data_IF_878726954345
#
_entry.id   IF_878726954345
#
_cell.length_a   1.000
_cell.length_b   1.000
_cell.length_c   1.000
_cell.angle_alpha   90.00
_cell.angle_beta   90.00
_cell.angle_gamma   90.00
#
_symmetry.space_group_name_H-M   'P 1'
#
loop_
_entity.id
_entity.type
_entity.pdbx_description
1 polymer ?
#
# COMPACT_ATOMS: atom_id res chain seq x y z
N UNK A 1 21.97 5.14 -2.44
CA UNK A 1 20.70 5.28 -1.43
C UNK A 1 19.69 5.95 -1.75
N UNK A 2 19.52 6.82 -2.52
CA UNK A 2 18.32 7.95 -3.43
C UNK A 2 17.40 6.52 -3.24
N UNK A 3 17.53 5.27 -4.87
CA UNK A 3 16.71 4.32 -4.86
C UNK A 3 16.13 3.68 -3.36
N UNK A 4 16.70 4.11 -2.40
CA UNK A 4 16.04 3.14 -1.59
C UNK A 4 15.28 4.37 -0.56
N UNK A 5 15.55 5.20 -0.93
CA UNK A 5 15.04 6.37 0.35
C UNK A 5 13.08 6.24 -0.56
N UNK A 6 13.72 6.85 -2.03
CA UNK A 6 12.09 6.74 -3.09
C UNK A 6 11.40 5.74 -2.90
N UNK A 7 11.86 4.43 -2.81
CA UNK A 7 11.70 3.30 -2.47
C UNK A 7 10.49 3.16 -1.18
N UNK A 8 11.18 3.38 0.16
CA UNK A 8 10.54 3.58 1.04
C UNK A 8 9.48 4.17 1.40
N UNK A 9 9.70 5.30 1.02
CA UNK A 9 8.62 6.93 0.35
C UNK A 9 7.57 6.03 -0.63
N UNK A 10 7.75 5.59 -1.26
CA UNK A 10 6.41 5.10 -1.81
C UNK A 10 5.83 4.05 -1.48
N UNK A 11 6.26 3.10 -0.57
CA UNK A 11 5.56 1.84 0.37
C UNK A 11 5.15 1.92 1.02
N UNK A 12 5.71 3.20 1.96
CA UNK A 12 4.60 3.72 2.94
C UNK A 12 3.48 4.45 2.82
N UNK A 13 3.59 5.30 1.58
CA UNK A 13 2.54 6.45 1.23
C UNK A 13 2.11 6.27 0.05
N UNK A 14 2.14 5.54 -0.90
CA UNK A 14 1.58 4.84 -2.35
C UNK A 14 0.66 4.31 -1.99
N UNK A 15 -0.45 4.93 -2.13
CA UNK A 15 -2.15 4.04 -2.23
C UNK A 15 -2.15 3.06 -3.36
N UNK A 16 -2.16 1.77 -2.80
CA UNK A 16 -2.55 0.62 -4.06
C UNK A 16 -3.97 0.13 -3.99
N UNK A 17 -4.64 0.14 -4.46
CA UNK A 17 -5.71 -0.77 -4.74
C UNK A 17 -5.49 -1.48 -4.21
N UNK A 18 -6.49 -2.52 -2.78
CA UNK A 18 -7.00 -3.63 -2.28
C UNK A 18 -7.70 -4.24 -3.59
N UNK A 19 -7.34 -5.14 -4.33
CA UNK A 19 -7.77 -6.27 -5.20
C UNK A 19 -8.85 -7.18 -4.70
N UNK A 20 -9.84 -6.30 -4.59
CA UNK A 20 -10.98 -7.12 -5.41
C UNK A 20 -12.21 -7.51 -3.75
N UNK A 21 -12.22 -6.25 -2.72
CA UNK A 21 -13.81 -6.36 -2.18
C UNK A 21 -14.15 -5.05 -1.85
N UNK A 22 -13.61 -3.92 -2.34
CA UNK A 22 -14.09 -2.69 -1.49
C UNK A 22 -13.63 -1.66 -2.56
N UNK A 23 -12.51 -1.62 -3.39
CA UNK A 23 -12.14 -0.48 -3.74
C UNK A 23 -11.00 0.39 -2.97
N UNK A 24 -10.78 0.08 -1.45
CA UNK A 24 -9.71 1.04 -0.76
C UNK A 24 -8.54 0.89 -1.21
N UNK A 25 -8.02 2.12 -0.90
CA UNK A 25 -6.34 2.53 -1.48
C UNK A 25 -5.29 1.75 -0.37
N UNK A 26 -4.72 1.34 -0.51
CA UNK A 26 -4.32 0.73 0.91
C UNK A 26 -2.33 1.20 0.40
N UNK A 27 -1.34 1.90 1.47
CA UNK A 27 -0.08 1.58 1.11
C UNK A 27 0.44 0.34 1.07
N UNK A 28 1.35 0.41 0.89
CA UNK A 28 1.89 -1.70 0.43
C UNK A 28 2.40 -2.37 1.91
N UNK A 29 2.78 -1.31 2.65
CA UNK A 29 3.45 -1.06 4.08
C UNK A 29 2.06 -1.69 5.33
N UNK A 30 1.00 -1.77 4.29
CA UNK A 30 0.07 -1.94 5.63
C UNK A 30 -0.62 -3.64 5.20
N UNK A 31 -0.34 -3.94 3.84
CA UNK A 31 -0.51 -5.44 3.40
C UNK A 31 0.91 -6.04 4.86
N UNK A 32 1.62 -5.62 4.36
CA UNK A 32 2.76 -6.14 5.32
C UNK A 32 2.79 -6.15 6.84
N UNK A 33 1.96 -5.16 7.35
CA UNK A 33 1.62 -4.99 8.99
C UNK A 33 0.49 -5.80 9.03
N UNK A 34 -0.26 -6.23 7.97
CA UNK A 34 -1.74 -6.78 8.46
C UNK A 34 -0.90 -8.72 8.03
N UNK A 35 -0.42 -9.05 7.29
CA UNK A 35 0.35 -10.71 6.99
C UNK A 35 1.54 -10.23 8.40
N UNK A 36 2.21 -9.61 9.16
CA UNK A 36 2.48 -9.75 10.01
C UNK A 36 1.93 -10.13 11.51
N UNK A 37 0.89 -9.60 11.77
CA UNK A 37 -0.24 -8.82 12.39
C UNK A 37 -0.94 -10.71 12.82
N UNK A 38 -1.49 -11.21 11.60
CA UNK A 38 -1.69 -12.60 10.94
C UNK A 38 -0.77 -13.41 11.27
N UNK A 39 0.05 -13.51 11.00
CA UNK A 39 1.45 -14.57 11.45
C UNK A 39 1.52 -14.71 12.98
N UNK A 40 1.83 -13.81 13.97
CA UNK A 40 1.66 -13.29 14.97
C UNK A 40 0.19 -14.53 15.84
N UNK A 41 -0.99 -14.15 15.33
CA UNK A 41 -2.05 -14.55 15.41
C UNK A 41 -2.07 -16.42 15.65
N UNK A 42 -1.63 -16.50 14.17
CA UNK A 42 -1.46 -18.14 13.77
C UNK A 42 -0.76 -18.74 14.81
N UNK A 43 0.64 -18.42 15.28
CA UNK A 43 1.30 -18.69 16.06
C UNK A 43 0.97 -19.04 17.40
N UNK A 44 -0.03 -18.00 17.60
CA UNK A 44 -0.81 -18.14 19.23
C UNK A 44 -2.02 -18.93 19.71
N UNK A 45 -2.65 -18.93 18.10
CA UNK A 45 -4.25 -19.51 18.16
C UNK A 45 -4.31 -20.55 16.98
N UNK A 46 -3.41 -20.77 15.84
CA UNK A 46 -2.95 -21.91 14.90
C UNK A 46 -3.72 -21.19 13.85
N UNK A 47 -3.48 -22.29 12.41
CA UNK A 47 -3.94 -21.18 11.57
C UNK A 47 -5.66 -21.96 10.50
N UNK A 48 -6.27 -21.87 11.68
CA UNK A 48 -8.03 -22.50 11.92
C UNK A 48 -9.03 -21.67 10.44
N UNK A 49 -9.37 -22.50 9.89
CA UNK A 49 -10.32 -21.54 9.29
C UNK A 49 -9.79 -20.87 8.11
N UNK A 50 -10.26 -19.83 7.79
CA UNK A 50 -9.78 -18.83 6.34
C UNK A 50 -8.22 -17.86 6.57
N UNK A 51 -8.05 -18.25 8.08
CA UNK A 51 -6.78 -17.44 8.20
C UNK A 51 -5.34 -17.85 7.54
N UNK A 52 -5.03 -19.01 7.17
CA UNK A 52 -3.82 -19.06 6.01
C UNK A 52 -4.12 -19.06 4.53
N UNK A 53 -5.20 -18.56 4.60
CA UNK A 53 -5.25 -18.14 2.93
C UNK A 53 -5.60 -16.71 3.05
N UNK A 54 -5.79 -15.99 4.12
CA UNK A 54 -5.67 -14.50 4.25
C UNK A 54 -4.40 -13.99 4.72
N UNK A 55 -3.53 -14.89 4.92
CA UNK A 55 -2.25 -14.37 5.42
C UNK A 55 -1.01 -14.81 4.56
N UNK A 56 -1.45 -16.01 3.20
CA UNK A 56 -0.82 -15.71 1.90
C UNK A 56 -1.28 -14.76 0.86
N UNK A 57 -2.15 -14.42 1.28
CA UNK A 57 -2.91 -13.39 0.36
C UNK A 57 -2.25 -11.90 0.72
N UNK A 58 -2.39 -11.95 2.01
CA UNK A 58 -1.60 -10.47 2.56
C UNK A 58 -0.10 -10.40 1.81
N UNK A 59 0.52 -11.43 1.81
CA UNK A 59 2.11 -11.74 1.88
C UNK A 59 2.06 -11.46 0.15
N UNK A 60 1.29 -11.96 -0.61
CA UNK A 60 1.50 -11.82 -2.07
C UNK A 60 1.55 -10.44 -1.96
N UNK A 61 0.37 -9.95 -1.78
CA UNK A 61 -0.19 -9.05 -2.35
C UNK A 61 1.02 -7.30 -1.80
N UNK A 62 1.46 -7.91 -0.75
CA UNK A 62 2.99 -7.16 0.12
C UNK A 62 4.35 -7.46 -0.89
N UNK A 63 4.57 -8.41 -1.47
CA UNK A 63 5.33 -8.90 -2.70
C UNK A 63 5.35 -8.07 -3.96
N UNK A 64 4.10 -8.51 -4.48
CA UNK A 64 3.84 -8.20 -5.92
C UNK A 64 4.02 -6.81 -5.92
N UNK A 65 3.32 -5.94 -4.99
CA UNK A 65 2.96 -4.26 -5.06
C UNK A 65 4.40 -3.43 -5.25
N UNK A 66 5.15 -4.41 -3.40
CA UNK A 66 6.51 -3.70 -3.54
C UNK A 66 7.56 -4.09 -4.95
N UNK A 67 7.22 -5.12 -5.63
CA UNK A 67 8.14 -5.61 -6.56
C UNK A 67 7.93 -4.52 -7.54
N UNK A 68 6.49 -4.29 -7.54
CA UNK A 68 6.15 -3.33 -8.33
C UNK A 68 6.38 -2.00 -8.62
N UNK A 69 7.05 -1.18 -7.36
CA UNK A 69 6.94 -0.10 -6.43
C UNK A 69 8.16 0.32 -6.68
N UNK A 70 9.44 -1.14 -6.35
CA UNK A 70 10.94 -1.08 -6.85
C UNK A 70 11.00 -0.89 -8.42
N UNK A 71 10.29 -1.31 -9.13
CA UNK A 71 10.41 -1.35 -10.98
C UNK A 71 10.54 0.03 -11.01
N UNK A 72 9.18 0.61 -10.29
CA UNK A 72 8.78 2.38 -10.87
C UNK A 72 10.00 3.30 -10.47
N UNK A 73 10.48 3.10 -8.98
CA UNK A 73 11.88 3.65 -8.61
C UNK A 73 12.75 3.22 -9.52
N UNK A 74 12.97 1.96 -9.79
CA UNK A 74 14.42 1.86 -10.95
C UNK A 74 13.92 2.70 -12.48
N UNK A 75 12.71 2.69 -12.61
CA UNK A 75 12.67 3.39 -13.94
C UNK A 75 12.62 5.00 -13.70
N UNK A 76 12.24 5.73 -12.50
CA UNK A 76 12.64 6.94 -11.91
C UNK A 76 14.07 7.38 -11.78
N UNK A 77 14.64 6.53 -11.03
CA UNK A 77 15.98 7.06 -11.56
C UNK A 77 16.82 6.74 -12.72
N UNK A 78 16.70 5.97 -13.77
CA UNK A 78 17.25 5.50 -14.48
C UNK A 78 16.51 6.08 -15.90
N UNK A 79 15.97 7.02 -15.48
CA UNK A 79 15.04 7.48 -16.61
C UNK A 79 14.83 9.42 -16.65
N UNK A 80 14.25 9.67 -15.69
CA UNK A 80 13.95 10.97 -14.73
C UNK A 80 15.49 11.40 -14.20
N UNK A 81 15.81 10.95 -13.28
CA UNK A 81 17.33 10.99 -12.45
C UNK A 81 18.62 11.44 -13.06
N UNK A 82 18.58 10.23 -14.21
CA UNK A 82 19.60 9.88 -15.03
C UNK A 82 19.89 11.65 -15.95
N UNK A 83 19.09 12.02 -16.19
CA UNK A 83 18.75 13.43 -16.89
C UNK A 83 19.28 14.65 -16.22
N UNK A 84 19.41 14.78 -15.24
CA UNK A 84 19.72 15.71 -14.13
C UNK A 84 21.58 15.18 -14.09
N UNK A 85 22.61 16.74 -13.72
CA UNK A 85 23.69 15.93 -12.88
C UNK A 85 23.60 15.71 -11.97
N UNK A 86 24.69 14.95 -11.10
CA UNK A 86 25.09 14.29 -10.40
C UNK A 86 25.01 15.05 -8.85
N UNK A 87 25.09 15.92 -9.04
CA UNK A 87 24.92 17.01 -7.74
C UNK A 87 23.81 17.77 -7.32
N UNK A 88 22.27 17.93 -8.44
CA UNK A 88 21.20 17.82 -8.49
C UNK A 88 20.34 16.75 -8.30
N UNK A 89 20.64 15.24 -8.49
CA UNK A 89 20.03 14.04 -8.14
C UNK A 89 19.54 14.34 -7.21
N UNK A 90 20.68 14.11 -5.88
CA UNK A 90 19.93 13.95 -4.51
C UNK A 90 18.85 15.14 -4.17
N UNK A 91 18.99 16.09 -4.63
CA UNK A 91 17.65 17.02 -4.33
C UNK A 91 16.51 17.47 -4.45
N UNK A 92 16.65 17.03 -6.34
CA UNK A 92 15.40 16.48 -6.88
C UNK A 92 14.98 15.38 -6.09
N UNK A 93 15.77 14.43 -6.02
CA UNK A 93 14.71 12.86 -5.32
C UNK A 93 14.22 13.77 -4.26
N UNK A 94 14.65 14.37 -3.33
CA UNK A 94 14.65 14.78 -1.58
C UNK A 94 13.21 15.36 -1.94
N UNK A 95 13.00 16.60 -3.01
CA UNK A 95 12.15 17.20 -3.58
C UNK A 95 10.96 16.26 -4.17
N UNK A 96 10.94 15.24 -4.34
CA UNK A 96 9.84 13.93 -5.02
C UNK A 96 9.26 13.45 -3.54
N UNK A 97 10.57 13.37 -2.43
CA UNK A 97 10.57 12.62 -1.45
C UNK A 97 8.76 13.60 -0.87
N UNK A 98 9.64 14.73 -0.69
CA UNK A 98 8.76 15.92 0.24
C UNK A 98 7.13 16.10 -0.46
N UNK A 99 7.11 16.29 -1.62
CA UNK A 99 6.14 16.03 -2.17
C UNK A 99 5.37 15.22 -2.56
N UNK A 100 5.80 14.24 -2.56
CA UNK A 100 5.00 12.91 -2.24
C UNK A 100 3.76 12.76 -0.81
N UNK A 101 5.06 13.21 0.47
CA UNK A 101 4.37 13.12 2.02
C UNK A 101 3.88 14.37 2.18
N UNK A 102 3.79 15.31 1.19
CA UNK A 102 3.21 16.68 1.53
C UNK A 102 1.53 16.00 0.55
N UNK A 103 1.29 15.89 -0.40
CA UNK A 103 0.56 15.43 -1.25
C UNK A 103 -0.24 14.50 -0.49
N UNK A 104 0.48 13.07 -0.02
CA UNK A 104 -0.63 12.46 0.62
C UNK A 104 -1.23 12.42 2.39
N UNK A 105 -0.51 13.79 2.56
CA UNK A 105 -0.47 14.14 4.36
C UNK A 105 -2.11 15.11 3.43
N UNK A 106 -2.37 15.53 2.76
CA UNK A 106 -4.02 16.35 2.22
C UNK A 106 -4.61 15.32 1.51
N UNK A 107 -4.49 14.43 1.18
CA UNK A 107 -5.46 13.62 0.43
C UNK A 107 -5.93 12.85 1.78
N UNK A 108 -7.48 13.75 1.85
CA UNK A 108 -8.42 12.94 2.96
C UNK A 108 -10.15 13.47 2.04
N UNK A 109 -10.57 12.31 1.91
CA UNK A 109 -10.92 11.43 2.84
C UNK A 109 -10.72 9.97 2.01
N UNK A 110 -10.81 9.27 2.87
CA UNK A 110 -11.35 7.45 2.93
C UNK A 110 -12.25 7.71 2.84
N UNK A 111 -12.82 7.56 1.30
CA UNK A 111 -14.16 7.45 0.44
C UNK A 111 -14.36 5.69 1.09
N UNK A 112 -14.74 5.35 2.46
CA UNK A 112 -15.49 4.44 3.01
C UNK A 112 -16.79 4.24 2.10
N UNK A 113 -16.53 3.41 0.81
CA UNK A 113 -17.91 2.58 0.63
C UNK A 113 -19.09 2.23 1.51
N UNK A 114 -18.60 2.46 2.72
CA UNK A 114 -19.35 2.01 3.91
C UNK A 114 -20.39 3.76 4.58
N UNK A 115 -20.05 4.62 3.67
CA UNK A 115 -20.81 5.35 3.31
C UNK A 115 -21.98 5.44 2.90
N UNK A 116 -23.30 3.89 3.56
CA UNK A 116 -24.27 3.93 3.61
C UNK A 116 -25.59 5.43 3.86
N UNK A 117 -25.33 5.82 3.03
CA UNK A 117 -26.78 7.05 3.21
C UNK A 117 -27.65 6.23 3.56
N UNK A 118 -27.42 4.38 3.01
CA UNK A 118 -28.75 3.91 3.54
C UNK A 118 -28.72 3.25 4.84
N UNK A 119 -28.87 3.65 6.17
CA UNK A 119 -29.25 2.72 7.48
C UNK A 119 -29.65 1.25 7.20
N UNK A 120 -29.59 1.12 5.90
CA UNK A 120 -31.36 -0.07 5.28
C UNK A 120 -30.58 -0.89 4.82
N UNK A 121 -29.52 -1.91 4.92
CA UNK A 121 -29.01 -3.08 4.20
C UNK A 121 -29.65 -3.73 5.59
N UNK A 122 -30.92 -3.97 5.90
CA UNK A 122 -31.67 -4.82 6.93
C UNK A 122 -31.14 -6.72 6.36
N UNK A 123 -30.82 -6.88 7.95
CA UNK A 123 -30.53 -8.42 7.47
C UNK A 123 -31.66 -9.11 7.06
N UNK A 124 -32.78 -8.97 6.26
CA UNK A 124 -33.21 -10.10 5.45
C UNK A 124 -33.12 -10.61 4.15
N UNK A 125 -31.98 -9.69 3.87
CA UNK A 125 -31.42 -9.90 2.31
C UNK A 125 -30.34 -11.22 2.71
N UNK A 126 -29.98 -11.58 3.55
CA UNK A 126 -28.91 -12.56 3.86
C UNK A 126 -29.21 -14.31 3.88
N UNK A 127 -30.79 -14.57 3.91
CA UNK A 127 -31.31 -15.53 3.64
C UNK A 127 -32.55 -15.59 2.82
N UNK A 128 -32.76 -14.89 1.84
CA UNK A 128 -33.11 -15.64 0.47
C UNK A 128 -32.37 -16.40 -0.09
#
# INVERSE_FOLDING_TARGET
>A
MIRWALFLVLLLTWPLPLLGLDGSLVPVARYAQLAVSLTRLILREGAGGMVGTLLVLFWVHALVYGALLFGVVVLVEKGLLARFSDRLRPWIALGICAGLVVWFSFDDPYDSQFHHDDAHASLPVLYR
#
